data_IF_162976808165
#
_entry.id   IF_162976808165
#
_cell.length_a   1.000
_cell.length_b   1.000
_cell.length_c   1.000
_cell.angle_alpha   90.00
_cell.angle_beta   90.00
_cell.angle_gamma   90.00
#
_symmetry.space_group_name_H-M   'P 1'
#
loop_
_entity.id
_entity.type
_entity.pdbx_description
1 polymer ?
2 water ?
#
# COMPACT_ATOMS: atom_id res chain seq x y z
N UNK A 8 6.55 19.31 -28.91
CA UNK A 8 7.71 18.41 -28.81
C UNK A 8 7.84 17.87 -27.38
N UNK A 9 6.72 17.35 -26.84
CA UNK A 9 6.65 16.91 -25.46
C UNK A 9 7.62 15.78 -25.15
N UNK A 10 8.09 15.04 -26.15
CA UNK A 10 8.95 13.91 -25.86
C UNK A 10 10.44 14.24 -25.95
N UNK A 11 10.82 15.44 -26.36
CA UNK A 11 12.21 15.72 -26.70
C UNK A 11 13.16 15.37 -25.57
N UNK A 12 12.96 15.97 -24.41
CA UNK A 12 13.92 15.76 -23.34
C UNK A 12 13.75 14.41 -22.67
N UNK A 13 12.54 13.83 -22.72
CA UNK A 13 12.40 12.46 -22.21
C UNK A 13 13.28 11.50 -23.00
N UNK A 14 13.30 11.63 -24.32
CA UNK A 14 14.11 10.72 -25.14
C UNK A 14 15.60 11.00 -24.97
N UNK A 15 16.00 12.27 -25.05
CA UNK A 15 17.39 12.63 -24.76
C UNK A 15 17.84 12.04 -23.42
N UNK A 16 16.98 12.15 -22.40
CA UNK A 16 17.32 11.60 -21.09
C UNK A 16 17.41 10.08 -21.08
N UNK A 17 16.51 9.40 -21.80
CA UNK A 17 16.57 7.95 -21.81
C UNK A 17 17.88 7.45 -22.38
N UNK A 18 18.49 8.23 -23.27
CA UNK A 18 19.74 7.85 -23.91
C UNK A 18 20.97 8.27 -23.12
N UNK A 19 20.80 8.92 -21.96
CA UNK A 19 21.94 9.52 -21.27
C UNK A 19 22.98 8.50 -20.81
N UNK A 20 22.61 7.22 -20.71
CA UNK A 20 23.51 6.19 -20.23
C UNK A 20 24.01 5.27 -21.33
N UNK A 21 23.73 5.57 -22.59
CA UNK A 21 24.18 4.74 -23.68
C UNK A 21 23.06 4.43 -24.65
N UNK A 22 23.42 3.68 -25.70
CA UNK A 22 22.53 3.44 -26.83
C UNK A 22 21.31 2.60 -26.45
N UNK A 23 20.22 2.84 -27.19
CA UNK A 23 18.96 2.12 -27.06
C UNK A 23 18.32 2.03 -28.44
N UNK A 24 17.54 0.97 -28.63
CA UNK A 24 16.71 0.83 -29.82
C UNK A 24 15.41 1.60 -29.64
N UNK A 25 14.71 1.81 -30.75
CA UNK A 25 13.41 2.44 -30.66
C UNK A 25 12.42 1.60 -29.88
N UNK A 26 12.54 0.27 -29.99
CA UNK A 26 11.75 -0.60 -29.13
C UNK A 26 12.04 -0.31 -27.67
N UNK A 27 13.34 -0.29 -27.31
CA UNK A 27 13.72 -0.06 -25.92
C UNK A 27 13.18 1.27 -25.41
N UNK A 28 13.27 2.32 -26.24
CA UNK A 28 12.77 3.63 -25.84
C UNK A 28 11.26 3.56 -25.63
N UNK A 29 10.54 2.84 -26.48
CA UNK A 29 9.10 2.68 -26.30
C UNK A 29 8.77 1.95 -25.00
N UNK A 30 9.51 0.87 -24.70
CA UNK A 30 9.26 0.14 -23.46
C UNK A 30 9.51 1.00 -22.23
N UNK A 31 10.57 1.83 -22.25
CA UNK A 31 10.80 2.71 -21.12
C UNK A 31 9.61 3.66 -20.94
N UNK A 32 8.97 4.04 -22.03
CA UNK A 32 7.76 4.85 -21.91
C UNK A 32 6.59 4.02 -21.39
N UNK A 33 6.43 2.79 -21.88
CA UNK A 33 5.29 1.99 -21.45
C UNK A 33 5.47 1.39 -20.06
N UNK A 34 6.61 1.63 -19.40
CA UNK A 34 6.86 1.06 -18.09
C UNK A 34 7.06 2.17 -17.06
N UNK A 35 8.27 2.30 -16.51
CA UNK A 35 8.47 3.19 -15.37
C UNK A 35 8.41 4.67 -15.72
N UNK A 36 8.60 5.04 -16.98
CA UNK A 36 8.57 6.47 -17.26
C UNK A 36 7.16 6.95 -17.58
N UNK A 37 6.41 6.18 -18.36
CA UNK A 37 5.09 6.60 -18.76
C UNK A 37 4.09 6.61 -17.64
N UNK A 38 4.57 6.54 -16.39
CA UNK A 38 3.65 6.80 -15.30
C UNK A 38 3.49 8.30 -15.12
N UNK A 39 4.61 9.04 -15.05
CA UNK A 39 4.63 10.48 -14.84
C UNK A 39 4.95 11.26 -16.13
N UNK A 40 5.14 10.56 -17.25
CA UNK A 40 5.38 11.23 -18.53
C UNK A 40 4.94 10.26 -19.63
N UNK A 41 3.64 10.27 -19.91
CA UNK A 41 3.11 9.38 -20.93
C UNK A 41 3.42 9.89 -22.34
N UNK A 42 3.64 8.94 -23.24
CA UNK A 42 3.82 9.24 -24.65
C UNK A 42 2.78 8.50 -25.46
N UNK A 43 2.28 9.14 -26.52
CA UNK A 43 1.53 8.40 -27.53
C UNK A 43 2.52 7.65 -28.41
N UNK A 44 2.25 6.37 -28.68
CA UNK A 44 3.19 5.61 -29.50
C UNK A 44 3.40 6.25 -30.87
N UNK A 45 2.39 6.97 -31.36
CA UNK A 45 2.47 7.65 -32.64
C UNK A 45 3.44 8.83 -32.63
N UNK A 46 4.01 9.18 -31.48
CA UNK A 46 4.86 10.33 -31.36
C UNK A 46 6.33 9.99 -31.15
N UNK A 47 6.65 8.73 -30.83
CA UNK A 47 8.03 8.40 -30.49
C UNK A 47 8.91 8.48 -31.73
N UNK A 48 8.49 7.85 -32.82
CA UNK A 48 9.38 7.78 -33.97
C UNK A 48 9.48 9.11 -34.71
N UNK A 49 8.42 9.92 -34.81
CA UNK A 49 8.64 11.28 -35.30
C UNK A 49 9.63 12.07 -34.46
N UNK A 50 9.57 11.92 -33.14
CA UNK A 50 10.50 12.66 -32.28
C UNK A 50 11.93 12.16 -32.48
N UNK A 51 12.11 10.84 -32.53
CA UNK A 51 13.42 10.28 -32.83
C UNK A 51 13.98 10.86 -34.11
N UNK A 52 13.16 10.89 -35.18
CA UNK A 52 13.61 11.43 -36.46
C UNK A 52 13.95 12.90 -36.36
N UNK A 53 13.14 13.67 -35.63
CA UNK A 53 13.39 15.09 -35.49
C UNK A 53 14.69 15.33 -34.73
N UNK A 54 14.92 14.56 -33.66
CA UNK A 54 16.16 14.68 -32.90
C UNK A 54 17.38 14.31 -33.73
N UNK A 55 17.22 13.38 -34.67
CA UNK A 55 18.30 13.04 -35.59
C UNK A 55 18.60 14.21 -36.50
N UNK A 56 17.57 14.74 -37.17
CA UNK A 56 17.78 15.87 -38.05
C UNK A 56 18.35 17.06 -37.28
N UNK A 57 18.07 17.14 -35.97
CA UNK A 57 18.60 18.25 -35.18
C UNK A 57 20.04 18.01 -34.71
N UNK A 58 20.59 16.81 -34.94
CA UNK A 58 21.95 16.53 -34.53
C UNK A 58 22.12 16.21 -33.06
N UNK A 59 21.03 15.98 -32.34
CA UNK A 59 21.05 15.66 -30.91
C UNK A 59 21.26 14.18 -30.64
N UNK A 60 20.84 13.32 -31.57
CA UNK A 60 21.11 11.89 -31.51
C UNK A 60 21.57 11.43 -32.88
N UNK A 61 22.35 10.37 -32.90
CA UNK A 61 22.72 9.68 -34.12
C UNK A 61 22.36 8.22 -33.95
N UNK A 62 22.67 7.41 -34.97
CA UNK A 62 22.30 6.00 -34.91
C UNK A 62 23.34 5.16 -35.63
N UNK A 63 23.24 3.84 -35.41
CA UNK A 63 23.95 2.82 -36.17
C UNK A 63 22.97 1.70 -36.51
N UNK A 64 23.37 0.82 -37.42
CA UNK A 64 22.50 -0.27 -37.83
C UNK A 64 23.05 -1.62 -37.40
N UNK A 74 18.38 -0.46 -35.87
CA UNK A 74 18.67 0.93 -35.50
C UNK A 74 18.85 1.18 -33.98
N UNK A 75 20.08 1.56 -33.59
CA UNK A 75 20.46 1.84 -32.21
C UNK A 75 20.84 3.31 -32.08
N UNK A 76 20.02 4.07 -31.36
CA UNK A 76 20.21 5.51 -31.18
C UNK A 76 21.13 5.80 -30.00
N UNK A 77 21.99 6.81 -30.17
CA UNK A 77 22.86 7.27 -29.08
C UNK A 77 22.84 8.79 -29.09
N UNK A 78 23.03 9.37 -27.90
CA UNK A 78 23.25 10.80 -27.80
C UNK A 78 24.48 11.21 -28.59
N UNK A 79 24.42 12.36 -29.25
CA UNK A 79 25.62 13.05 -29.70
C UNK A 79 26.10 13.99 -28.58
N UNK A 80 27.31 14.55 -28.73
CA UNK A 80 27.77 15.53 -27.76
C UNK A 80 26.83 16.72 -27.71
N UNK A 81 26.31 17.11 -28.88
CA UNK A 81 25.29 18.15 -28.94
C UNK A 81 24.06 17.77 -28.14
N UNK A 82 23.61 16.53 -28.28
CA UNK A 82 22.45 16.09 -27.52
C UNK A 82 22.71 16.07 -26.04
N UNK A 83 23.91 15.63 -25.64
CA UNK A 83 24.28 15.67 -24.23
C UNK A 83 24.22 17.10 -23.69
N UNK A 84 24.75 18.06 -24.46
CA UNK A 84 24.75 19.45 -24.02
C UNK A 84 23.34 20.00 -23.96
N UNK A 85 22.51 19.63 -24.94
CA UNK A 85 21.12 20.10 -24.98
C UNK A 85 20.36 19.59 -23.76
N UNK A 86 20.56 18.31 -23.44
CA UNK A 86 19.99 17.71 -22.24
C UNK A 86 20.49 18.44 -20.99
N UNK A 87 21.79 18.71 -20.92
CA UNK A 87 22.36 19.35 -19.73
C UNK A 87 21.79 20.75 -19.53
N UNK A 88 21.72 21.55 -20.61
CA UNK A 88 21.16 22.90 -20.49
C UNK A 88 19.73 22.88 -19.96
N UNK A 89 18.93 21.91 -20.42
CA UNK A 89 17.55 21.80 -19.95
C UNK A 89 17.47 21.38 -18.48
N UNK A 90 18.31 20.41 -18.08
CA UNK A 90 18.31 19.93 -16.70
C UNK A 90 18.53 21.07 -15.72
N UNK A 91 19.51 21.93 -15.96
CA UNK A 91 19.90 22.90 -14.93
C UNK A 91 19.09 24.17 -15.01
N UNK A 92 18.25 24.30 -16.02
CA UNK A 92 17.43 25.48 -16.20
C UNK A 92 16.35 25.56 -15.13
N UNK A 93 16.16 26.75 -14.58
CA UNK A 93 15.13 26.98 -13.57
C UNK A 93 13.85 27.44 -14.26
N UNK A 94 12.85 26.65 -14.11
CA UNK A 94 11.63 26.96 -14.81
C UNK A 94 10.55 27.37 -13.80
N UNK A 95 9.57 28.15 -14.24
CA UNK A 95 8.45 28.45 -13.35
C UNK A 95 7.67 27.18 -13.08
N UNK A 96 7.19 27.03 -11.86
CA UNK A 96 6.37 25.85 -11.58
C UNK A 96 5.06 25.97 -12.35
N UNK A 97 4.56 24.90 -12.94
CA UNK A 97 3.36 24.99 -13.79
C UNK A 97 2.11 25.38 -13.02
N UNK A 98 1.11 25.85 -13.77
CA UNK A 98 -0.25 25.93 -13.24
C UNK A 98 -0.74 24.56 -12.81
N UNK A 99 -1.56 24.53 -11.76
CA UNK A 99 -2.02 23.26 -11.18
C UNK A 99 -2.42 22.28 -12.28
N UNK A 100 -2.02 21.03 -12.08
CA UNK A 100 -2.40 19.97 -13.01
C UNK A 100 -3.89 19.71 -12.88
N UNK A 101 -4.56 19.55 -14.02
CA UNK A 101 -5.98 19.27 -14.04
C UNK A 101 -6.28 18.06 -13.17
N UNK A 102 -7.33 18.17 -12.36
CA UNK A 102 -7.84 17.03 -11.60
C UNK A 102 -9.35 17.11 -11.70
N UNK A 103 -9.94 16.21 -12.45
CA UNK A 103 -11.37 16.26 -12.70
C UNK A 103 -12.14 16.03 -11.40
N UNK A 104 -11.66 15.13 -10.55
CA UNK A 104 -12.33 14.89 -9.28
C UNK A 104 -12.42 16.17 -8.46
N UNK A 105 -11.39 17.00 -8.50
CA UNK A 105 -11.39 18.23 -7.70
C UNK A 105 -12.33 19.27 -8.28
N UNK A 106 -12.55 19.25 -9.61
CA UNK A 106 -13.60 20.07 -10.18
C UNK A 106 -14.95 19.68 -9.62
N UNK A 107 -15.19 18.37 -9.49
CA UNK A 107 -16.38 17.90 -8.80
C UNK A 107 -16.42 18.39 -7.36
N UNK A 108 -15.29 18.28 -6.64
CA UNK A 108 -15.28 18.72 -5.25
C UNK A 108 -15.66 20.19 -5.15
N UNK A 109 -15.19 21.00 -6.10
CA UNK A 109 -15.53 22.42 -6.08
C UNK A 109 -17.03 22.62 -6.19
N UNK A 110 -17.70 21.75 -6.95
CA UNK A 110 -19.13 21.83 -7.20
C UNK A 110 -19.94 20.98 -6.23
N UNK A 111 -19.38 20.67 -5.07
CA UNK A 111 -20.02 19.71 -4.17
C UNK A 111 -21.40 20.17 -3.69
N UNK A 112 -21.72 21.47 -3.81
CA UNK A 112 -23.04 21.93 -3.36
C UNK A 112 -24.18 21.32 -4.16
N UNK A 113 -23.88 20.74 -5.32
CA UNK A 113 -24.86 20.03 -6.13
C UNK A 113 -25.03 18.57 -5.74
N UNK A 114 -24.36 18.09 -4.68
CA UNK A 114 -24.47 16.70 -4.27
C UNK A 114 -25.12 16.62 -2.90
N UNK A 115 -25.95 15.61 -2.69
CA UNK A 115 -26.39 15.30 -1.35
C UNK A 115 -25.20 14.82 -0.51
N UNK A 116 -25.40 14.77 0.80
CA UNK A 116 -24.38 14.23 1.71
C UNK A 116 -24.01 12.81 1.31
N UNK A 117 -25.03 11.98 1.05
CA UNK A 117 -24.80 10.58 0.70
C UNK A 117 -24.04 10.46 -0.62
N UNK A 118 -24.41 11.25 -1.62
CA UNK A 118 -23.74 11.19 -2.93
C UNK A 118 -22.29 11.65 -2.81
N UNK A 119 -22.03 12.70 -2.02
CA UNK A 119 -20.66 13.13 -1.82
C UNK A 119 -19.85 12.07 -1.07
N UNK A 120 -20.46 11.48 -0.03
CA UNK A 120 -19.80 10.39 0.67
C UNK A 120 -19.45 9.24 -0.28
N UNK A 121 -20.42 8.83 -1.10
CA UNK A 121 -20.20 7.76 -2.08
C UNK A 121 -19.08 8.13 -3.06
N UNK A 122 -19.11 9.36 -3.56
CA UNK A 122 -18.09 9.82 -4.51
C UNK A 122 -16.70 9.84 -3.87
N UNK A 123 -16.60 10.38 -2.67
CA UNK A 123 -15.31 10.47 -2.01
C UNK A 123 -14.82 9.09 -1.59
N UNK A 124 -15.74 8.21 -1.18
CA UNK A 124 -15.35 6.87 -0.76
C UNK A 124 -14.80 6.08 -1.93
N UNK A 125 -15.44 6.17 -3.08
CA UNK A 125 -14.91 5.53 -4.28
C UNK A 125 -13.54 6.10 -4.63
N UNK A 126 -13.36 7.41 -4.48
CA UNK A 126 -12.05 7.98 -4.79
C UNK A 126 -11.00 7.47 -3.80
N UNK A 127 -11.34 7.44 -2.50
CA UNK A 127 -10.43 6.92 -1.49
C UNK A 127 -10.03 5.46 -1.77
N UNK A 128 -10.98 4.63 -2.17
CA UNK A 128 -10.68 3.24 -2.45
C UNK A 128 -9.67 3.13 -3.60
N UNK A 129 -9.91 3.86 -4.69
CA UNK A 129 -9.05 3.75 -5.86
C UNK A 129 -7.67 4.31 -5.58
N UNK A 130 -7.57 5.37 -4.79
CA UNK A 130 -6.25 5.90 -4.49
C UNK A 130 -5.49 5.06 -3.48
N UNK A 131 -6.18 4.44 -2.51
CA UNK A 131 -5.46 3.51 -1.63
C UNK A 131 -4.94 2.33 -2.45
N UNK A 132 -5.77 1.85 -3.40
CA UNK A 132 -5.35 0.75 -4.26
C UNK A 132 -4.17 1.15 -5.12
N UNK A 133 -4.19 2.39 -5.67
CA UNK A 133 -3.04 2.87 -6.41
C UNK A 133 -1.83 3.00 -5.48
N UNK A 134 -2.02 3.55 -4.28
CA UNK A 134 -0.93 3.63 -3.31
C UNK A 134 -0.33 2.25 -3.06
N UNK A 135 -1.19 1.23 -2.98
CA UNK A 135 -0.71 -0.12 -2.76
C UNK A 135 0.24 -0.59 -3.87
N UNK A 136 -0.08 -0.30 -5.13
CA UNK A 136 0.80 -0.69 -6.22
C UNK A 136 2.14 0.01 -6.12
N UNK A 137 2.13 1.30 -5.76
CA UNK A 137 3.37 2.06 -5.59
C UNK A 137 4.20 1.52 -4.43
N UNK A 138 3.56 1.13 -3.32
CA UNK A 138 4.31 0.55 -2.21
C UNK A 138 4.93 -0.78 -2.60
N UNK A 139 4.29 -1.53 -3.49
CA UNK A 139 4.89 -2.75 -4.00
C UNK A 139 6.14 -2.47 -4.82
N UNK A 140 6.06 -1.50 -5.74
CA UNK A 140 7.22 -1.16 -6.56
C UNK A 140 8.36 -0.62 -5.72
N UNK A 141 8.03 0.02 -4.60
CA UNK A 141 9.05 0.55 -3.72
C UNK A 141 9.79 -0.59 -3.02
N UNK A 142 9.04 -1.55 -2.45
CA UNK A 142 9.68 -2.68 -1.78
C UNK A 142 10.46 -3.55 -2.78
N UNK A 143 9.99 -3.65 -4.02
CA UNK A 143 10.76 -4.32 -5.06
C UNK A 143 12.07 -3.59 -5.36
N UNK A 144 12.01 -2.26 -5.52
CA UNK A 144 13.22 -1.49 -5.77
C UNK A 144 14.21 -1.59 -4.61
N UNK A 145 13.71 -1.56 -3.38
CA UNK A 145 14.61 -1.56 -2.24
C UNK A 145 15.03 -2.97 -1.80
N UNK A 146 14.74 -3.99 -2.61
CA UNK A 146 15.16 -5.37 -2.31
C UNK A 146 16.58 -5.63 -2.82
N UNK A 150 20.24 0.59 0.54
CA UNK A 150 20.89 1.81 1.02
C UNK A 150 21.13 2.82 -0.11
N UNK A 151 20.22 3.78 -0.20
CA UNK A 151 20.16 4.69 -1.35
C UNK A 151 21.13 5.84 -1.21
N UNK A 152 21.78 6.21 -2.31
CA UNK A 152 22.74 7.29 -2.29
C UNK A 152 22.60 8.11 -3.57
N UNK A 153 23.15 9.34 -3.56
CA UNK A 153 22.97 10.26 -4.68
C UNK A 153 23.45 9.68 -6.00
N UNK A 154 24.61 9.02 -6.00
CA UNK A 154 25.20 8.49 -7.21
C UNK A 154 24.84 7.03 -7.44
N UNK A 155 23.99 6.46 -6.60
CA UNK A 155 23.47 5.14 -6.89
C UNK A 155 22.79 5.14 -8.25
N UNK A 156 22.95 4.09 -9.04
CA UNK A 156 22.32 4.07 -10.36
C UNK A 156 20.80 4.09 -10.34
N UNK A 157 20.18 3.67 -9.23
CA UNK A 157 18.72 3.70 -9.09
C UNK A 157 18.19 4.97 -8.44
N UNK A 158 19.03 5.98 -8.19
CA UNK A 158 18.53 7.14 -7.44
C UNK A 158 17.39 7.81 -8.19
N UNK A 159 17.53 7.94 -9.50
CA UNK A 159 16.47 8.58 -10.30
C UNK A 159 15.14 7.85 -10.17
N UNK A 160 15.17 6.52 -10.28
CA UNK A 160 13.98 5.70 -10.11
C UNK A 160 13.43 5.85 -8.70
N UNK A 161 14.32 5.85 -7.70
CA UNK A 161 13.90 6.08 -6.32
C UNK A 161 13.24 7.45 -6.16
N UNK A 162 13.74 8.47 -6.89
CA UNK A 162 13.12 9.79 -6.77
C UNK A 162 11.68 9.76 -7.29
N UNK A 163 11.46 9.18 -8.47
CA UNK A 163 10.08 9.23 -8.98
C UNK A 163 9.18 8.29 -8.19
N UNK A 164 9.70 7.18 -7.69
CA UNK A 164 8.87 6.28 -6.88
C UNK A 164 8.42 6.96 -5.60
N UNK A 165 9.35 7.59 -4.87
CA UNK A 165 8.99 8.15 -3.58
C UNK A 165 8.12 9.40 -3.74
N UNK A 166 8.38 10.20 -4.78
CA UNK A 166 7.49 11.33 -5.05
C UNK A 166 6.05 10.84 -5.27
N UNK A 167 5.88 9.83 -6.12
CA UNK A 167 4.54 9.33 -6.40
C UNK A 167 3.91 8.71 -5.16
N UNK A 168 4.70 7.97 -4.38
CA UNK A 168 4.24 7.42 -3.10
C UNK A 168 3.76 8.51 -2.16
N UNK A 169 4.63 9.48 -1.89
CA UNK A 169 4.26 10.60 -1.03
C UNK A 169 3.01 11.29 -1.56
N UNK A 170 2.89 11.40 -2.87
CA UNK A 170 1.74 12.11 -3.43
C UNK A 170 0.45 11.36 -3.16
N UNK A 171 0.43 10.04 -3.37
CA UNK A 171 -0.77 9.26 -3.12
C UNK A 171 -1.10 9.19 -1.63
N UNK A 172 -0.10 9.05 -0.76
CA UNK A 172 -0.36 9.06 0.68
C UNK A 172 -1.06 10.35 1.10
N UNK A 173 -0.57 11.49 0.62
CA UNK A 173 -1.18 12.76 0.98
C UNK A 173 -2.60 12.88 0.41
N UNK A 174 -2.80 12.45 -0.83
CA UNK A 174 -4.15 12.41 -1.40
C UNK A 174 -5.07 11.52 -0.57
N UNK A 175 -4.63 10.31 -0.25
CA UNK A 175 -5.42 9.41 0.59
C UNK A 175 -5.76 10.10 1.91
N UNK A 176 -4.75 10.71 2.53
CA UNK A 176 -4.94 11.34 3.82
C UNK A 176 -5.94 12.49 3.73
N UNK A 177 -5.88 13.27 2.66
CA UNK A 177 -6.82 14.37 2.51
C UNK A 177 -8.23 13.83 2.33
N UNK A 178 -8.38 12.80 1.49
CA UNK A 178 -9.70 12.19 1.29
C UNK A 178 -10.28 11.67 2.60
N UNK A 179 -9.45 11.02 3.44
CA UNK A 179 -9.94 10.49 4.69
C UNK A 179 -10.43 11.61 5.61
N UNK A 180 -9.72 12.73 5.61
CA UNK A 180 -10.15 13.78 6.52
C UNK A 180 -11.38 14.50 5.98
N UNK A 181 -11.59 14.53 4.67
CA UNK A 181 -12.85 15.09 4.19
C UNK A 181 -14.00 14.13 4.48
N UNK A 182 -13.78 12.83 4.27
CA UNK A 182 -14.77 11.84 4.64
C UNK A 182 -15.11 11.92 6.13
N UNK A 183 -14.10 12.20 6.97
CA UNK A 183 -14.44 12.33 8.38
C UNK A 183 -15.30 13.57 8.61
N UNK A 184 -15.13 14.63 7.81
CA UNK A 184 -16.05 15.75 7.95
C UNK A 184 -17.44 15.42 7.39
N UNK A 185 -17.49 14.79 6.21
CA UNK A 185 -18.76 14.56 5.54
C UNK A 185 -19.62 13.59 6.33
N UNK A 186 -19.02 12.49 6.79
CA UNK A 186 -19.73 11.48 7.55
C UNK A 186 -19.76 11.82 9.01
N UNK B 8 -14.79 -17.97 26.25
CA UNK B 8 -13.80 -17.21 27.01
C UNK B 8 -12.66 -16.73 26.11
N UNK B 9 -13.03 -16.11 24.98
CA UNK B 9 -12.08 -15.76 23.93
C UNK B 9 -10.98 -14.84 24.42
N UNK B 10 -11.21 -14.11 25.52
CA UNK B 10 -10.23 -13.12 25.91
C UNK B 10 -9.21 -13.65 26.90
N UNK B 11 -9.41 -14.86 27.42
CA UNK B 11 -8.60 -15.33 28.54
C UNK B 11 -7.11 -15.15 28.26
N UNK B 12 -6.63 -15.73 27.16
CA UNK B 12 -5.20 -15.69 26.92
C UNK B 12 -4.77 -14.34 26.36
N UNK B 13 -5.66 -13.61 25.69
CA UNK B 13 -5.31 -12.25 25.31
C UNK B 13 -4.99 -11.39 26.52
N UNK B 14 -5.79 -11.50 27.59
CA UNK B 14 -5.56 -10.68 28.77
C UNK B 14 -4.32 -11.16 29.52
N UNK B 15 -4.23 -12.47 29.77
CA UNK B 15 -3.03 -13.00 30.39
C UNK B 15 -1.78 -12.55 29.65
N UNK B 16 -1.82 -12.57 28.32
CA UNK B 16 -0.66 -12.14 27.56
C UNK B 16 -0.36 -10.66 27.72
N UNK B 17 -1.40 -9.82 27.72
CA UNK B 17 -1.21 -8.38 27.87
C UNK B 17 -0.56 -8.02 29.22
N UNK B 18 -0.75 -8.85 30.23
CA UNK B 18 -0.16 -8.59 31.52
C UNK B 18 1.24 -9.15 31.66
N UNK B 19 1.78 -9.80 30.62
CA UNK B 19 3.03 -10.56 30.76
C UNK B 19 4.23 -9.67 31.04
N UNK B 20 4.14 -8.38 30.78
CA UNK B 20 5.26 -7.46 30.98
C UNK B 20 5.07 -6.58 32.21
N UNK B 21 4.09 -6.88 33.06
CA UNK B 21 3.85 -6.14 34.28
C UNK B 21 2.38 -5.77 34.44
N UNK B 22 2.11 -5.09 35.55
CA UNK B 22 0.74 -4.75 35.93
C UNK B 22 0.11 -3.74 34.98
N UNK B 23 -1.20 -3.84 34.83
CA UNK B 23 -1.96 -2.92 34.00
C UNK B 23 -3.32 -2.68 34.62
N UNK B 24 -3.89 -1.52 34.32
CA UNK B 24 -5.26 -1.20 34.66
C UNK B 24 -6.23 -1.76 33.62
N UNK B 25 -7.51 -1.82 34.00
CA UNK B 25 -8.54 -2.21 33.04
C UNK B 25 -8.71 -1.23 31.90
N UNK B 26 -8.52 0.05 32.17
CA UNK B 26 -8.49 1.04 31.10
C UNK B 26 -7.44 0.69 30.06
N UNK B 27 -6.20 0.47 30.53
CA UNK B 27 -5.11 0.16 29.60
C UNK B 27 -5.38 -1.13 28.84
N UNK B 28 -5.86 -2.16 29.54
CA UNK B 28 -6.19 -3.43 28.89
C UNK B 28 -7.30 -3.22 27.87
N UNK B 29 -8.34 -2.47 28.23
CA UNK B 29 -9.37 -2.13 27.25
C UNK B 29 -8.78 -1.32 26.11
N UNK B 30 -7.90 -0.36 26.44
CA UNK B 30 -7.25 0.45 25.42
C UNK B 30 -6.41 -0.41 24.48
N UNK B 31 -5.68 -1.39 25.02
CA UNK B 31 -4.91 -2.30 24.18
C UNK B 31 -5.80 -3.09 23.23
N UNK B 32 -7.03 -3.39 23.66
CA UNK B 32 -7.94 -4.13 22.79
C UNK B 32 -8.48 -3.26 21.66
N UNK B 33 -8.85 -2.01 21.96
CA UNK B 33 -9.44 -1.15 20.93
C UNK B 33 -8.40 -0.56 19.99
N UNK B 34 -7.12 -0.85 20.19
CA UNK B 34 -6.05 -0.27 19.41
C UNK B 34 -5.28 -1.34 18.65
N UNK B 35 -4.06 -1.62 19.10
CA UNK B 35 -3.12 -2.44 18.35
C UNK B 35 -3.54 -3.91 18.30
N UNK B 36 -4.38 -4.35 19.23
CA UNK B 36 -4.84 -5.73 19.34
C UNK B 36 -6.14 -5.97 18.59
N UNK B 37 -7.05 -4.99 18.59
CA UNK B 37 -8.34 -5.15 17.95
C UNK B 37 -8.34 -5.22 16.43
N UNK B 38 -7.18 -5.40 15.81
CA UNK B 38 -7.14 -5.72 14.39
C UNK B 38 -7.32 -7.22 14.17
N UNK B 39 -6.53 -8.04 14.86
CA UNK B 39 -6.54 -9.49 14.68
C UNK B 39 -7.20 -10.24 15.83
N UNK B 40 -7.65 -9.55 16.88
CA UNK B 40 -8.33 -10.22 18.00
C UNK B 40 -9.27 -9.19 18.63
N UNK B 41 -10.43 -9.01 18.00
CA UNK B 41 -11.36 -7.99 18.45
C UNK B 41 -12.05 -8.41 19.73
N UNK B 42 -12.30 -7.44 20.60
CA UNK B 42 -13.09 -7.64 21.81
C UNK B 42 -14.25 -6.65 21.82
N UNK B 43 -15.41 -7.13 22.26
CA UNK B 43 -16.49 -6.23 22.65
C UNK B 43 -16.24 -5.73 24.07
N UNK B 44 -16.47 -4.43 24.29
CA UNK B 44 -16.25 -3.84 25.60
C UNK B 44 -17.03 -4.56 26.70
N UNK B 45 -18.16 -5.17 26.35
CA UNK B 45 -19.01 -5.89 27.30
C UNK B 45 -18.38 -7.19 27.82
N UNK B 46 -17.25 -7.62 27.26
CA UNK B 46 -16.67 -8.91 27.62
C UNK B 46 -15.37 -8.82 28.41
N UNK B 47 -14.74 -7.64 28.48
CA UNK B 47 -13.42 -7.53 29.09
C UNK B 47 -13.47 -7.73 30.60
N UNK B 48 -14.37 -7.01 31.28
CA UNK B 48 -14.37 -7.08 32.74
C UNK B 48 -14.96 -8.35 33.32
N UNK B 49 -15.95 -9.00 32.68
CA UNK B 49 -16.31 -10.35 33.14
C UNK B 49 -15.15 -11.32 33.06
N UNK B 50 -14.34 -11.25 32.01
CA UNK B 50 -13.18 -12.15 31.90
C UNK B 50 -12.15 -11.83 32.98
N UNK B 51 -11.90 -10.53 33.24
CA UNK B 51 -11.01 -10.14 34.32
C UNK B 51 -11.48 -10.72 35.65
N UNK B 52 -12.78 -10.64 35.92
CA UNK B 52 -13.31 -11.13 37.19
C UNK B 52 -13.10 -12.64 37.32
N UNK B 53 -13.31 -13.39 36.24
CA UNK B 53 -13.12 -14.84 36.31
C UNK B 53 -11.65 -15.20 36.48
N UNK B 54 -10.76 -14.50 35.75
CA UNK B 54 -9.32 -14.76 35.87
C UNK B 54 -8.82 -14.49 37.29
N UNK B 55 -9.43 -13.51 37.98
CA UNK B 55 -9.10 -13.31 39.39
C UNK B 55 -9.55 -14.51 40.21
N UNK B 56 -10.84 -14.89 40.08
CA UNK B 56 -11.36 -16.02 40.83
C UNK B 56 -10.64 -17.32 40.51
N UNK B 57 -10.04 -17.43 39.34
CA UNK B 57 -9.30 -18.62 38.97
C UNK B 57 -7.87 -18.61 39.49
N UNK B 58 -7.45 -17.52 40.14
CA UNK B 58 -6.11 -17.42 40.67
C UNK B 58 -5.05 -17.14 39.64
N UNK B 59 -5.44 -16.81 38.41
CA UNK B 59 -4.48 -16.53 37.36
C UNK B 59 -4.00 -15.08 37.38
N UNK B 60 -4.84 -14.15 37.84
CA UNK B 60 -4.44 -12.76 38.02
C UNK B 60 -4.96 -12.28 39.35
N UNK B 61 -4.28 -11.29 39.93
CA UNK B 61 -4.77 -10.59 41.10
C UNK B 61 -4.72 -9.08 40.83
N UNK B 62 -5.09 -8.28 41.84
CA UNK B 62 -5.09 -6.83 41.67
C UNK B 62 -4.68 -6.16 42.98
N UNK B 63 -4.24 -4.91 42.86
CA UNK B 63 -3.93 -4.09 44.03
C UNK B 63 -4.58 -2.72 43.91
N UNK B 74 -7.85 -0.31 40.42
CA UNK B 74 -7.56 -1.73 40.21
C UNK B 74 -6.41 -1.92 39.23
N UNK B 75 -5.28 -2.46 39.71
CA UNK B 75 -4.12 -2.77 38.87
C UNK B 75 -3.92 -4.27 38.86
N UNK B 76 -4.16 -4.89 37.70
CA UNK B 76 -4.06 -6.34 37.59
C UNK B 76 -2.63 -6.76 37.26
N UNK B 77 -2.21 -7.86 37.86
CA UNK B 77 -0.90 -8.46 37.62
C UNK B 77 -1.07 -9.97 37.52
N UNK B 78 -0.22 -10.60 36.73
CA UNK B 78 -0.20 -12.06 36.67
C UNK B 78 0.20 -12.65 38.02
N UNK B 79 -0.45 -13.75 38.39
CA UNK B 79 0.03 -14.60 39.47
C UNK B 79 1.01 -15.65 38.93
N UNK B 80 1.62 -16.40 39.84
CA UNK B 80 2.48 -17.51 39.45
C UNK B 80 1.69 -18.53 38.64
N UNK B 81 0.44 -18.78 39.03
CA UNK B 81 -0.45 -19.65 38.29
C UNK B 81 -0.74 -19.10 36.90
N UNK B 82 -0.97 -17.78 36.80
CA UNK B 82 -1.25 -17.16 35.52
C UNK B 82 -0.07 -17.19 34.58
N UNK B 83 1.13 -16.90 35.09
CA UNK B 83 2.32 -17.06 34.25
C UNK B 83 2.41 -18.49 33.75
N UNK B 84 2.16 -19.44 34.64
CA UNK B 84 2.18 -20.84 34.24
C UNK B 84 1.08 -21.12 33.23
N UNK B 85 -0.09 -20.52 33.42
CA UNK B 85 -1.21 -20.79 32.51
C UNK B 85 -0.92 -20.21 31.13
N UNK B 86 -0.41 -18.98 31.08
CA UNK B 86 -0.01 -18.38 29.81
C UNK B 86 1.08 -19.22 29.13
N UNK B 87 2.10 -19.61 29.90
CA UNK B 87 3.22 -20.34 29.33
C UNK B 87 2.79 -21.70 28.76
N UNK B 88 1.96 -22.44 29.51
CA UNK B 88 1.47 -23.72 28.99
C UNK B 88 0.74 -23.52 27.68
N UNK B 89 -0.07 -22.48 27.60
CA UNK B 89 -0.82 -22.21 26.38
C UNK B 89 0.11 -21.81 25.24
N UNK B 90 1.09 -20.97 25.53
CA UNK B 90 2.04 -20.53 24.50
C UNK B 90 2.69 -21.72 23.82
N UNK B 91 3.14 -22.71 24.60
CA UNK B 91 3.89 -23.82 24.03
C UNK B 91 3.00 -24.99 23.62
N UNK B 92 1.70 -24.93 23.93
CA UNK B 92 0.80 -26.03 23.58
C UNK B 92 0.68 -26.15 22.05
N UNK B 93 0.72 -27.37 21.56
CA UNK B 93 0.48 -27.67 20.15
C UNK B 93 -1.00 -27.96 19.94
N UNK B 94 -1.67 -27.12 19.18
CA UNK B 94 -3.09 -27.17 18.95
C UNK B 94 -3.40 -27.52 17.50
N UNK B 95 -4.57 -28.12 17.22
CA UNK B 95 -4.95 -28.35 15.83
C UNK B 95 -5.21 -27.02 15.13
N UNK B 96 -4.83 -26.94 13.85
CA UNK B 96 -5.16 -25.72 13.11
C UNK B 96 -6.66 -25.66 12.88
N UNK B 97 -7.29 -24.49 12.99
CA UNK B 97 -8.75 -24.42 12.86
C UNK B 97 -9.21 -24.71 11.44
N UNK B 98 -10.48 -25.15 11.34
CA UNK B 98 -11.18 -25.23 10.07
C UNK B 98 -11.30 -23.85 9.41
N UNK B 99 -11.26 -23.84 8.08
CA UNK B 99 -11.28 -22.59 7.32
C UNK B 99 -12.38 -21.65 7.83
N UNK B 100 -12.00 -20.38 8.05
CA UNK B 100 -12.98 -19.36 8.42
C UNK B 100 -13.80 -18.97 7.20
N UNK B 101 -15.10 -18.81 7.41
CA UNK B 101 -16.00 -18.43 6.32
C UNK B 101 -15.53 -17.16 5.62
N UNK B 102 -15.64 -17.16 4.30
CA UNK B 102 -15.38 -15.99 3.46
C UNK B 102 -16.58 -15.90 2.53
N UNK B 103 -17.42 -14.89 2.77
CA UNK B 103 -18.64 -14.78 1.99
C UNK B 103 -18.33 -14.54 0.53
N UNK B 104 -17.29 -13.75 0.24
CA UNK B 104 -16.91 -13.53 -1.14
C UNK B 104 -16.57 -14.84 -1.83
N UNK B 105 -15.94 -15.76 -1.11
CA UNK B 105 -15.55 -17.01 -1.73
C UNK B 105 -16.76 -17.91 -1.96
N UNK B 106 -17.78 -17.79 -1.11
CA UNK B 106 -19.04 -18.47 -1.41
C UNK B 106 -19.63 -17.96 -2.73
N UNK B 107 -19.57 -16.65 -2.98
CA UNK B 107 -19.98 -16.13 -4.28
C UNK B 107 -19.14 -16.74 -5.39
N UNK B 108 -17.82 -16.77 -5.19
CA UNK B 108 -16.94 -17.34 -6.21
C UNK B 108 -17.33 -18.77 -6.54
N UNK B 109 -17.75 -19.54 -5.54
CA UNK B 109 -18.16 -20.91 -5.77
C UNK B 109 -19.34 -20.98 -6.72
N UNK B 110 -20.24 -20.00 -6.66
CA UNK B 110 -21.46 -19.94 -7.46
C UNK B 110 -21.30 -19.09 -8.72
N UNK B 111 -20.06 -18.88 -9.17
CA UNK B 111 -19.79 -17.91 -10.23
C UNK B 111 -20.49 -18.26 -11.54
N UNK B 112 -20.92 -19.51 -11.71
CA UNK B 112 -21.60 -19.88 -12.93
C UNK B 112 -22.92 -19.13 -13.09
N UNK B 113 -23.44 -18.54 -12.02
CA UNK B 113 -24.64 -17.72 -12.12
C UNK B 113 -24.35 -16.30 -12.55
N UNK B 114 -23.11 -15.98 -12.88
CA UNK B 114 -22.73 -14.64 -13.31
C UNK B 114 -22.21 -14.66 -14.74
N UNK B 115 -22.55 -13.62 -15.49
CA UNK B 115 -21.92 -13.37 -16.78
C UNK B 115 -20.46 -12.97 -16.59
N UNK B 116 -19.69 -13.06 -17.68
CA UNK B 116 -18.28 -12.68 -17.62
C UNK B 116 -18.14 -11.23 -17.19
N UNK B 117 -19.02 -10.36 -17.66
CA UNK B 117 -18.98 -8.97 -17.22
C UNK B 117 -19.31 -8.85 -15.74
N UNK B 118 -20.33 -9.58 -15.26
CA UNK B 118 -20.70 -9.50 -13.85
C UNK B 118 -19.60 -10.04 -12.95
N UNK B 119 -18.95 -11.14 -13.36
CA UNK B 119 -17.85 -11.65 -12.57
C UNK B 119 -16.70 -10.66 -12.51
N UNK B 120 -16.39 -10.03 -13.64
CA UNK B 120 -15.33 -9.01 -13.65
C UNK B 120 -15.63 -7.87 -12.68
N UNK B 121 -16.85 -7.35 -12.70
CA UNK B 121 -17.21 -6.27 -11.77
C UNK B 121 -17.05 -6.71 -10.31
N UNK B 122 -17.55 -7.91 -9.98
CA UNK B 122 -17.46 -8.36 -8.60
C UNK B 122 -16.00 -8.54 -8.16
N UNK B 123 -15.20 -9.19 -8.99
CA UNK B 123 -13.79 -9.40 -8.64
C UNK B 123 -12.99 -8.11 -8.67
N UNK B 124 -13.31 -7.18 -9.58
CA UNK B 124 -12.58 -5.92 -9.60
C UNK B 124 -12.85 -5.12 -8.33
N UNK B 125 -14.11 -5.08 -7.90
CA UNK B 125 -14.43 -4.43 -6.63
C UNK B 125 -13.73 -5.10 -5.45
N UNK B 126 -13.66 -6.44 -5.46
CA UNK B 126 -12.93 -7.11 -4.38
C UNK B 126 -11.43 -6.82 -4.46
N UNK B 127 -10.88 -6.80 -5.68
CA UNK B 127 -9.46 -6.44 -5.84
C UNK B 127 -9.19 -5.05 -5.28
N UNK B 128 -10.05 -4.08 -5.59
CA UNK B 128 -9.82 -2.72 -5.12
C UNK B 128 -9.84 -2.66 -3.60
N UNK B 129 -10.82 -3.33 -2.97
CA UNK B 129 -10.93 -3.28 -1.51
C UNK B 129 -9.76 -3.98 -0.83
N UNK B 130 -9.26 -5.07 -1.39
CA UNK B 130 -8.12 -5.75 -0.77
C UNK B 130 -6.83 -4.98 -0.98
N UNK B 131 -6.68 -4.33 -2.12
CA UNK B 131 -5.51 -3.48 -2.30
C UNK B 131 -5.53 -2.32 -1.29
N UNK B 132 -6.71 -1.74 -1.07
CA UNK B 132 -6.83 -0.63 -0.12
C UNK B 132 -6.49 -1.07 1.29
N UNK B 133 -6.95 -2.26 1.70
CA UNK B 133 -6.59 -2.77 3.00
C UNK B 133 -5.09 -3.03 3.07
N UNK B 134 -4.52 -3.59 2.00
CA UNK B 134 -3.07 -3.78 1.96
C UNK B 134 -2.34 -2.46 2.17
N UNK B 135 -2.80 -1.39 1.53
CA UNK B 135 -2.12 -0.10 1.67
C UNK B 135 -2.14 0.36 3.13
N UNK B 136 -3.25 0.14 3.85
CA UNK B 136 -3.27 0.48 5.27
C UNK B 136 -2.26 -0.37 6.05
N UNK B 137 -2.16 -1.66 5.73
CA UNK B 137 -1.20 -2.51 6.42
C UNK B 137 0.24 -2.12 6.08
N UNK B 138 0.51 -1.74 4.83
CA UNK B 138 1.86 -1.31 4.45
C UNK B 138 2.24 -0.01 5.14
N UNK B 139 1.26 0.86 5.41
CA UNK B 139 1.53 2.06 6.19
C UNK B 139 1.90 1.76 7.64
N UNK B 140 1.16 0.85 8.29
CA UNK B 140 1.51 0.49 9.66
C UNK B 140 2.87 -0.19 9.73
N UNK B 141 3.25 -0.94 8.70
CA UNK B 141 4.54 -1.60 8.67
C UNK B 141 5.67 -0.60 8.52
N UNK B 142 5.54 0.32 7.56
CA UNK B 142 6.58 1.33 7.35
C UNK B 142 6.72 2.22 8.57
N UNK B 143 5.61 2.45 9.30
CA UNK B 143 5.69 3.19 10.57
C UNK B 143 6.47 2.41 11.63
N UNK B 144 6.15 1.13 11.80
CA UNK B 144 6.82 0.31 12.81
C UNK B 144 8.32 0.21 12.52
N UNK B 145 8.70 0.13 11.25
CA UNK B 145 10.10 0.00 10.85
C UNK B 145 10.71 1.40 10.74
N UNK B 146 11.06 1.96 11.89
CA UNK B 146 11.68 3.28 11.91
C UNK B 146 12.48 3.51 13.17
N UNK B 150 16.16 -2.12 12.62
CA UNK B 150 16.78 -3.41 12.38
C UNK B 150 16.08 -4.55 13.12
N UNK B 151 15.17 -5.25 12.47
CA UNK B 151 14.29 -6.21 13.14
C UNK B 151 14.94 -7.57 13.28
N UNK B 152 14.81 -8.16 14.46
CA UNK B 152 15.34 -9.49 14.75
C UNK B 152 14.46 -10.13 15.82
N UNK B 153 14.72 -11.42 16.08
CA UNK B 153 13.94 -12.16 17.08
C UNK B 153 13.97 -11.49 18.45
N UNK B 154 15.07 -10.83 18.82
CA UNK B 154 15.20 -10.26 20.15
C UNK B 154 14.65 -8.85 20.26
N UNK B 155 14.18 -8.26 19.17
CA UNK B 155 13.54 -6.97 19.26
C UNK B 155 12.29 -7.05 20.15
N UNK B 156 12.07 -6.07 21.02
CA UNK B 156 10.84 -6.08 21.83
C UNK B 156 9.58 -5.91 21.00
N UNK B 157 9.69 -5.41 19.76
CA UNK B 157 8.58 -5.27 18.83
C UNK B 157 8.37 -6.50 17.97
N UNK B 158 9.08 -7.60 18.24
CA UNK B 158 9.03 -8.75 17.34
C UNK B 158 7.61 -9.27 17.20
N UNK B 159 6.87 -9.36 18.31
CA UNK B 159 5.49 -9.84 18.24
C UNK B 159 4.61 -8.97 17.35
N UNK B 160 4.77 -7.65 17.44
CA UNK B 160 4.05 -6.74 16.57
C UNK B 160 4.48 -6.93 15.11
N UNK B 161 5.78 -7.13 14.89
CA UNK B 161 6.26 -7.39 13.53
C UNK B 161 5.64 -8.67 12.97
N UNK B 162 5.44 -9.67 13.84
CA UNK B 162 4.84 -10.93 13.39
C UNK B 162 3.40 -10.75 12.93
N UNK B 163 2.56 -10.10 13.76
CA UNK B 163 1.17 -10.01 13.34
C UNK B 163 1.02 -9.06 12.15
N UNK B 164 1.84 -8.01 12.07
CA UNK B 164 1.77 -7.10 10.93
C UNK B 164 2.18 -7.81 9.63
N UNK B 165 3.33 -8.49 9.63
CA UNK B 165 3.80 -9.09 8.39
C UNK B 165 2.92 -10.25 7.97
N UNK B 166 2.36 -10.99 8.95
CA UNK B 166 1.37 -12.04 8.63
C UNK B 166 0.17 -11.44 7.90
N UNK B 167 -0.41 -10.36 8.45
CA UNK B 167 -1.57 -9.75 7.81
C UNK B 167 -1.18 -9.17 6.46
N UNK B 168 0.00 -8.53 6.39
CA UNK B 168 0.51 -8.00 5.12
C UNK B 168 0.57 -9.09 4.07
N UNK B 169 1.30 -10.17 4.38
CA UNK B 169 1.47 -11.29 3.47
C UNK B 169 0.13 -11.88 3.07
N UNK B 170 -0.81 -11.93 4.00
CA UNK B 170 -2.10 -12.50 3.68
C UNK B 170 -2.84 -11.65 2.66
N UNK B 171 -2.86 -10.32 2.87
CA UNK B 171 -3.56 -9.48 1.90
C UNK B 171 -2.84 -9.46 0.56
N UNK B 172 -1.50 -9.48 0.57
CA UNK B 172 -0.75 -9.54 -0.69
C UNK B 172 -1.11 -10.78 -1.49
N UNK B 173 -1.23 -11.91 -0.81
CA UNK B 173 -1.57 -13.17 -1.48
C UNK B 173 -3.00 -13.13 -2.03
N UNK B 174 -3.94 -12.63 -1.24
CA UNK B 174 -5.31 -12.46 -1.70
C UNK B 174 -5.36 -11.55 -2.92
N UNK B 175 -4.67 -10.41 -2.85
CA UNK B 175 -4.60 -9.49 -3.99
C UNK B 175 -4.05 -10.22 -5.21
N UNK B 176 -2.96 -10.95 -5.03
CA UNK B 176 -2.33 -11.64 -6.16
C UNK B 176 -3.25 -12.70 -6.74
N UNK B 177 -3.98 -13.41 -5.88
CA UNK B 177 -4.91 -14.41 -6.40
C UNK B 177 -6.05 -13.73 -7.19
N UNK B 178 -6.60 -12.64 -6.64
CA UNK B 178 -7.65 -11.94 -7.37
C UNK B 178 -7.16 -11.47 -8.73
N UNK B 179 -5.93 -10.95 -8.81
CA UNK B 179 -5.41 -10.52 -10.10
C UNK B 179 -5.32 -11.68 -11.07
N UNK B 180 -4.93 -12.86 -10.60
CA UNK B 180 -4.79 -13.96 -11.55
C UNK B 180 -6.15 -14.50 -11.98
N UNK B 181 -7.17 -14.41 -11.13
CA UNK B 181 -8.50 -14.82 -11.57
C UNK B 181 -9.07 -13.80 -12.55
N UNK B 182 -8.87 -12.51 -12.27
CA UNK B 182 -9.29 -11.49 -13.21
C UNK B 182 -8.69 -11.70 -14.59
N UNK B 183 -7.44 -12.15 -14.66
CA UNK B 183 -6.87 -12.37 -15.98
C UNK B 183 -7.62 -13.49 -16.72
N UNK B 184 -8.12 -14.48 -15.98
CA UNK B 184 -8.92 -15.53 -16.62
C UNK B 184 -10.28 -14.99 -17.03
N UNK B 185 -10.90 -14.16 -16.19
CA UNK B 185 -12.22 -13.62 -16.49
C UNK B 185 -12.15 -12.64 -17.64
N UNK B 186 -11.20 -11.72 -17.59
CA UNK B 186 -11.02 -10.73 -18.63
C UNK B 186 -10.15 -11.34 -19.74
#
# INVERSE_FOLDING_TARGET
GSAKDPMRVLKYAILGLLRKGELSGYDITSYFKEELGQFWSAKHSQIYPELKKLTDEGFITFRTTIQGTKLEKKMYTLTDSGKQELHDWLIRHQPIPETVKDEFMLKAYFISSLSRQEASDLFTDQLLKRKAKLSDLQGSYEKLMASAEPMSFSSPDFGHYLVLTKALEREKNYVSWLESILAMIDED
GSAKDPMRVLKYAILGLLRKGELSGYDITSYFKEELGQFWSAKHSQIYPELKKLTDEGFITFRTTIQGTKLEKKMYTLTDSGKQELHDWLIRHQPIPETVKDEFMLKAYFISSLSRQEASDLFTDQLLKRKAKLSDLQGSYEKLMASAEPMSFSSPDFGHYLVLTKALEREKNYVSWLESILAMIDED
#
